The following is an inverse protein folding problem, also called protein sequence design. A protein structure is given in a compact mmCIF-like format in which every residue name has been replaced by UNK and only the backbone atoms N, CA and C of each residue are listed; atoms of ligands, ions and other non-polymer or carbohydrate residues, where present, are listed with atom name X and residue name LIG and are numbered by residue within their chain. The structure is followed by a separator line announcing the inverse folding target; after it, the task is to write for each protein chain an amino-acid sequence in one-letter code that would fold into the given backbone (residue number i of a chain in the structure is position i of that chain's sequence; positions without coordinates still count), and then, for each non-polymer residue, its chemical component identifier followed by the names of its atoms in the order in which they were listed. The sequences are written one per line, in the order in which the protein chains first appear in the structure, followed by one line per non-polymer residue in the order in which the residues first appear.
data_IF_814699929556
#
_entry.id   IF_814699929556
#
_cell.length_a   1.000
_cell.length_b   1.000
_cell.length_c   1.000
_cell.angle_alpha   90.00
_cell.angle_beta   90.00
_cell.angle_gamma   90.00
#
_symmetry.space_group_name_H-M   'P 1'
#
loop_
_entity.id
_entity.type
_entity.pdbx_description
1 polymer ?
#
# COMPACT_ATOMS: atom_id res chain seq x y z
N UNK A 1 2.76 -30.53 2.71
CA UNK A 1 1.90 -29.67 3.60
C UNK A 1 1.14 -28.67 3.01
N UNK A 2 -0.13 -29.30 3.25
CA UNK A 2 -1.19 -28.26 3.57
C UNK A 2 -1.46 -26.85 4.40
N UNK A 3 -0.90 -26.17 3.83
CA UNK A 3 -0.71 -24.76 4.50
C UNK A 3 -1.78 -23.92 5.34
N UNK A 4 -2.97 -24.46 5.23
CA UNK A 4 -4.34 -23.78 5.64
C UNK A 4 -4.77 -25.05 7.01
N UNK A 5 -4.01 -26.62 6.83
CA UNK A 5 -4.05 -27.36 8.28
C UNK A 5 -3.42 -26.97 9.26
N UNK A 6 -1.81 -26.82 8.78
CA UNK A 6 -0.94 -27.00 9.88
C UNK A 6 -0.17 -25.57 10.64
N UNK A 7 -1.27 -24.74 10.34
CA UNK A 7 -0.80 -23.42 11.27
C UNK A 7 -0.05 -23.82 12.72
N UNK A 8 0.23 -24.37 13.48
CA UNK A 8 0.43 -24.51 14.52
C UNK A 8 1.79 -25.61 14.55
N UNK A 9 2.55 -26.28 12.95
CA UNK A 9 3.51 -26.63 13.02
C UNK A 9 4.48 -25.63 12.56
N UNK A 10 3.32 -24.67 11.70
CA UNK A 10 4.30 -23.59 11.00
C UNK A 10 4.77 -22.13 12.27
N UNK A 11 3.93 -22.57 13.37
CA UNK A 11 4.22 -21.45 14.06
C UNK A 11 5.43 -22.15 15.41
N UNK A 12 5.12 -23.32 15.44
CA UNK A 12 6.29 -23.85 15.80
C UNK A 12 7.82 -23.92 15.14
N UNK A 13 7.93 -24.14 13.85
CA UNK A 13 8.75 -24.01 13.16
C UNK A 13 9.66 -23.22 13.47
N UNK A 14 9.10 -21.92 12.94
CA UNK A 14 8.79 -20.30 13.02
C UNK A 14 9.50 -19.90 15.15
N UNK A 15 9.27 -20.36 15.92
CA UNK A 15 9.26 -20.52 17.15
C UNK A 15 10.83 -20.97 17.00
N UNK A 16 10.91 -22.36 16.99
CA UNK A 16 12.19 -22.75 16.73
C UNK A 16 13.60 -21.89 16.24
N UNK A 17 13.12 -21.25 14.86
CA UNK A 17 14.33 -20.56 14.09
C UNK A 17 14.17 -19.20 14.56
N UNK A 18 13.35 -18.69 15.71
CA UNK A 18 13.42 -17.19 15.78
C UNK A 18 14.52 -16.45 16.04
N UNK A 19 15.74 -17.03 16.52
CA UNK A 19 17.00 -16.12 16.46
C UNK A 19 17.67 -15.86 15.28
N UNK A 20 17.33 -17.05 14.66
CA UNK A 20 17.59 -16.95 13.04
C UNK A 20 17.39 -15.92 12.14
N UNK A 21 16.14 -15.96 12.29
CA UNK A 21 14.90 -15.03 11.98
C UNK A 21 14.91 -13.42 11.85
N UNK A 22 14.96 -13.30 13.92
CA UNK A 22 15.78 -12.37 14.10
C UNK A 22 16.86 -11.28 13.53
N UNK A 23 17.66 -12.33 13.16
CA UNK A 23 18.85 -11.65 12.75
C UNK A 23 18.92 -11.26 11.44
N UNK A 24 17.85 -11.66 10.86
CA UNK A 24 17.70 -11.28 9.12
C UNK A 24 16.85 -9.73 9.62
N UNK A 25 15.94 -9.92 10.27
CA UNK A 25 14.83 -9.31 10.16
C UNK A 25 14.82 -7.92 10.87
N UNK A 26 15.53 -7.69 11.72
CA UNK A 26 16.09 -6.86 12.78
C UNK A 26 16.80 -5.37 11.81
N UNK A 27 17.62 -5.79 11.01
CA UNK A 27 17.96 -4.76 10.31
C UNK A 27 17.53 -3.91 9.08
N UNK A 28 16.58 -4.91 8.56
CA UNK A 28 15.71 -4.14 7.95
C UNK A 28 14.37 -3.44 8.71
N UNK A 29 14.09 -3.92 9.69
CA UNK A 29 12.81 -3.39 11.00
C UNK A 29 13.15 -2.12 10.86
N UNK A 30 14.88 -2.22 12.13
CA UNK A 30 15.31 -0.89 12.27
C UNK A 30 15.04 0.23 11.00
N UNK A 31 16.11 0.16 10.37
CA UNK A 31 16.19 0.64 8.82
C UNK A 31 14.72 1.43 8.28
N UNK A 32 13.92 0.23 8.61
CA UNK A 32 12.46 1.27 8.03
C UNK A 32 11.37 2.08 8.75
N UNK A 33 11.95 1.45 10.05
CA UNK A 33 11.28 2.28 11.47
C UNK A 33 11.39 3.85 11.26
N UNK A 34 13.18 3.91 11.10
CA UNK A 34 13.55 5.18 11.32
C UNK A 34 13.96 5.54 9.84
N UNK A 35 13.64 5.15 8.45
CA UNK A 35 13.02 5.93 7.38
C UNK A 35 11.79 6.42 7.62
N UNK A 36 10.70 5.51 8.23
CA UNK A 36 9.33 5.81 8.36
C UNK A 36 9.16 7.07 9.43
N UNK A 37 10.40 7.33 10.40
CA UNK A 37 10.27 8.19 11.18
C UNK A 37 10.86 9.71 10.71
N UNK A 38 11.85 9.46 9.47
CA UNK A 38 12.10 10.68 8.93
C UNK A 38 11.42 11.48 7.88
N UNK A 39 10.27 10.18 7.28
CA UNK A 39 9.49 10.95 6.57
C UNK A 39 7.82 11.46 7.52
N UNK A 40 8.39 11.69 8.90
CA UNK A 40 7.71 12.57 9.55
C UNK A 40 6.58 11.33 10.14
N UNK A 41 6.21 10.04 10.02
CA UNK A 41 5.33 9.11 10.09
C UNK A 41 4.86 8.99 11.91
N UNK A 42 5.68 9.36 12.32
CA UNK A 42 5.55 9.13 14.23
C UNK A 42 5.49 10.48 15.10
N UNK A 43 5.16 11.62 14.03
CA UNK A 43 4.57 12.86 14.51
C UNK A 43 3.08 12.72 14.58
N UNK A 44 2.43 12.29 14.15
CA UNK A 44 0.76 12.18 14.44
C UNK A 44 0.20 11.15 15.14
N UNK A 45 -1.09 11.59 16.07
CA UNK A 45 -1.24 10.28 16.75
C UNK A 45 -1.85 9.40 16.16
N UNK A 46 -2.37 9.62 15.08
CA UNK A 46 -3.20 8.89 14.09
C UNK A 46 -2.20 8.31 12.93
N UNK A 47 -2.36 7.69 12.20
CA UNK A 47 -1.89 7.52 10.59
C UNK A 47 -2.47 7.39 9.49
N UNK A 48 -2.79 8.62 8.46
CA UNK A 48 -3.92 8.41 7.48
C UNK A 48 -2.91 7.75 6.06
N UNK A 49 -3.19 6.83 5.71
CA UNK A 49 -3.06 5.98 4.79
C UNK A 49 -3.76 6.07 3.47
N UNK A 50 -3.63 6.15 2.07
CA UNK A 50 -3.97 6.53 0.95
C UNK A 50 -3.62 5.08 0.17
N UNK A 51 -4.77 4.24 0.07
CA UNK A 51 -4.25 2.92 -1.30
C UNK A 51 -4.98 3.36 -2.20
N UNK A 52 -5.13 2.13 -3.24
CA UNK A 52 -5.88 1.81 -4.03
C UNK A 52 -7.08 0.46 -3.74
N UNK A 53 -6.40 -0.21 -2.55
CA UNK A 53 -7.31 -0.98 -1.91
C UNK A 53 -6.61 -2.47 -1.70
N UNK A 54 -7.01 -3.68 -1.38
CA UNK A 54 -8.85 -3.39 -1.01
C UNK A 54 -9.09 -4.16 0.37
N UNK A 55 -8.59 -4.69 0.77
CA UNK A 55 -8.26 -5.55 2.53
C UNK A 55 -8.02 -4.82 3.46
N UNK A 56 -7.25 -4.12 3.40
CA UNK A 56 -6.59 -3.25 4.79
C UNK A 56 -5.47 -4.03 5.04
N UNK A 57 -4.83 -4.77 4.39
CA UNK A 57 -3.79 -5.85 5.26
C UNK A 57 -2.33 -5.21 5.16
N UNK A 58 -2.20 -4.06 4.38
CA UNK A 58 -1.21 -3.35 4.73
C UNK A 58 -1.15 -2.00 5.65
N UNK A 59 -2.28 -1.61 5.77
CA UNK A 59 -3.12 -1.14 6.87
C UNK A 59 -2.63 -1.37 8.51
N UNK A 60 -3.11 -2.54 8.64
CA UNK A 60 -3.03 -3.89 9.68
C UNK A 60 -1.97 -3.66 9.87
N UNK A 61 -0.74 -4.50 9.21
CA UNK A 61 0.89 -4.70 9.21
C UNK A 61 1.13 -3.33 10.11
N UNK A 62 0.81 -1.60 9.29
CA UNK A 62 1.58 -0.72 9.68
C UNK A 62 1.00 -0.89 11.00
N UNK A 63 -0.31 -0.58 11.32
CA UNK A 63 -0.98 -0.59 12.79
C UNK A 63 0.01 -1.40 13.62
N UNK A 64 0.24 -2.30 13.32
CA UNK A 64 0.74 -3.42 14.14
C UNK A 64 2.60 -2.98 14.61
N UNK A 65 3.27 -2.64 13.61
CA UNK A 65 4.66 -2.48 13.82
C UNK A 65 4.80 -0.94 14.43
N UNK A 66 3.54 0.29 14.00
CA UNK A 66 3.83 1.25 14.67
C UNK A 66 3.16 2.02 16.01
N UNK A 67 2.27 0.58 16.08
CA UNK A 67 1.61 0.71 17.43
C UNK A 67 0.83 1.94 17.72
N UNK A 68 0.02 1.91 16.22
CA UNK A 68 -0.58 3.38 16.29
C UNK A 68 -2.04 2.90 15.74
N UNK A 69 -2.83 4.05 15.89
CA UNK A 69 -4.31 4.16 15.54
C UNK A 69 -4.47 4.35 13.60
N UNK A 70 -4.92 3.75 12.92
CA UNK A 70 -4.70 4.66 11.52
C UNK A 70 -5.91 4.57 10.88
N UNK A 71 -5.95 5.35 9.92
CA UNK A 71 -7.07 6.13 9.20
C UNK A 71 -6.63 5.50 7.66
N UNK A 72 -7.47 4.49 6.95
CA UNK A 72 -7.55 4.23 5.54
C UNK A 72 -8.18 4.66 4.97
N UNK A 73 -7.73 5.58 3.78
CA UNK A 73 -8.40 5.92 2.91
C UNK A 73 -8.47 5.38 1.40
N UNK A 74 -9.29 4.16 1.24
CA UNK A 74 -9.02 3.58 -0.23
C UNK A 74 -10.13 4.08 -1.18
N UNK A 75 -9.61 3.82 -2.27
CA UNK A 75 -10.35 3.94 -3.63
C UNK A 75 -11.60 2.50 -3.71
N UNK A 76 -11.27 1.91 -3.17
CA UNK A 76 -12.40 0.55 -3.19
C UNK A 76 -12.11 -0.55 -1.73
N UNK A 77 -12.54 -0.37 -0.86
CA UNK A 77 -12.66 -0.87 0.77
C UNK A 77 -13.96 -2.43 0.59
N UNK A 78 -13.10 -3.32 0.34
CA UNK A 78 -13.95 -4.56 0.90
C UNK A 78 -14.17 -4.99 1.78
N UNK A 79 -13.30 -4.28 3.36
CA UNK A 79 -14.09 -4.81 4.73
C UNK A 79 -13.51 -3.20 5.01
N UNK A 80 -14.81 -2.45 4.94
CA UNK A 80 -15.35 -1.24 5.51
C UNK A 80 -15.44 -1.25 7.27
N UNK A 81 -15.39 -0.24 7.86
CA UNK A 81 -15.10 0.27 9.33
C UNK A 81 -14.31 -0.06 10.53
N UNK A 82 -14.63 -0.20 11.09
CA UNK A 82 -13.30 0.03 12.32
C UNK A 82 -13.58 -1.46 12.80
N UNK A 83 -11.79 -1.42 13.20
CA UNK A 83 -11.25 -2.79 13.29
C UNK A 83 -10.32 -2.45 14.76
N UNK A 84 -10.48 -3.43 15.42
CA UNK A 84 -9.53 -3.34 16.48
C UNK A 84 -8.52 -4.44 15.77
N UNK A 85 -6.89 -3.84 16.03
CA UNK A 85 -5.77 -4.75 15.81
C UNK A 85 -4.47 -4.36 16.74
N UNK A 86 -4.29 -5.12 17.86
CA UNK A 86 -3.33 -5.67 18.39
C UNK A 86 -3.68 -4.15 19.23
N UNK A 87 -4.89 -3.92 19.84
CA UNK A 87 -5.64 -3.10 20.89
C UNK A 87 -5.81 -1.64 20.14
N UNK A 88 -4.77 -1.59 19.14
CA UNK A 88 -5.18 -0.15 18.17
C UNK A 88 -6.15 0.06 17.13
N UNK A 89 -6.76 1.30 17.11
CA UNK A 89 -8.14 1.20 16.31
C UNK A 89 -7.83 0.82 14.30
N UNK A 90 -8.25 0.84 13.90
CA UNK A 90 -8.00 0.63 12.61
C UNK A 90 -9.43 1.02 11.69
N UNK A 91 -9.56 2.18 10.97
CA UNK A 91 -10.84 2.64 10.43
C UNK A 91 -10.25 2.48 8.65
N UNK A 92 -11.50 1.97 8.05
CA UNK A 92 -11.06 1.44 6.95
C UNK A 92 -12.35 2.38 6.18
N UNK A 93 -12.19 3.59 5.27
CA UNK A 93 -12.89 3.72 4.25
C UNK A 93 -12.83 3.53 2.68
N UNK A 94 -13.70 3.33 1.96
CA UNK A 94 -13.48 3.30 0.40
C UNK A 94 -14.39 4.67 -0.26
N UNK A 95 -13.24 5.16 -0.95
CA UNK A 95 -13.96 6.33 -1.51
C UNK A 95 -15.34 6.14 -2.86
N UNK A 96 -14.80 5.37 -3.68
CA UNK A 96 -15.66 5.20 -4.54
C UNK A 96 -16.84 3.58 -4.19
N UNK A 97 -16.60 2.90 -3.89
CA UNK A 97 -17.33 1.38 -3.43
C UNK A 97 -16.49 0.95 -1.79
N UNK A 98 -17.78 0.35 -1.30
CA UNK A 98 -17.38 -0.12 0.00
C UNK A 98 -18.26 -1.83 0.22
N UNK A 99 -17.91 -2.25 0.83
CA UNK A 99 -18.43 -3.72 0.94
C UNK A 99 -18.18 -4.82 -0.52
N UNK A 100 -17.55 -4.82 -1.17
CA UNK A 100 -17.57 -5.60 -2.29
C UNK A 100 -16.33 -6.11 -2.55
N UNK A 101 -16.25 -7.33 -3.05
CA UNK A 101 -15.19 -8.48 -3.15
C UNK A 101 -15.09 -8.56 -4.25
N UNK A 102 -14.03 -9.54 -4.71
CA UNK A 102 -13.48 -9.97 -5.46
C UNK A 102 -14.76 -10.80 -6.54
N UNK A 103 -15.08 -11.27 -7.49
CA UNK A 103 -15.73 -12.16 -8.08
C UNK A 103 -17.02 -11.97 -7.61
N UNK A 104 -17.90 -10.79 -7.37
CA UNK A 104 -19.07 -10.43 -7.00
C UNK A 104 -20.05 -9.30 -7.68
N UNK A 105 -18.97 -9.18 -9.12
CA UNK A 105 -19.38 -8.42 -10.29
C UNK A 105 -19.39 -6.95 -10.29
N UNK A 106 -18.66 -6.40 -9.13
CA UNK A 106 -18.13 -5.07 -9.40
C UNK A 106 -17.11 -5.12 -10.05
N UNK A 107 -17.53 -4.28 -11.50
CA UNK A 107 -16.11 -3.79 -12.30
C UNK A 107 -15.29 -3.92 -11.99
N UNK A 108 -15.02 -2.50 -11.33
CA UNK A 108 -13.67 -2.13 -10.98
C UNK A 108 -12.96 -2.51 -9.87
N UNK A 109 -13.36 -3.75 -9.03
CA UNK A 109 -12.35 -4.50 -8.39
C UNK A 109 -12.27 -5.45 -8.75
N UNK A 110 -13.26 -6.56 -10.01
CA UNK A 110 -12.50 -7.86 -10.29
C UNK A 110 -11.65 -7.85 -11.86
N UNK A 111 -11.79 -6.42 -12.12
CA UNK A 111 -10.37 -5.96 -13.32
C UNK A 111 -9.45 -5.18 -11.94
N UNK A 112 -8.96 -4.94 -11.12
CA UNK A 112 -8.13 -4.29 -10.21
C UNK A 112 -6.88 -4.36 -10.66
N UNK A 113 -6.55 -4.95 -11.53
CA UNK A 113 -4.81 -4.97 -12.02
C UNK A 113 -4.67 -3.69 -13.20
N UNK A 114 -5.73 -3.58 -13.76
CA UNK A 114 -6.03 -1.98 -14.50
C UNK A 114 -5.66 -1.33 -13.74
N UNK A 115 -6.44 -0.83 -12.65
CA UNK A 115 -5.99 0.50 -11.82
C UNK A 115 -4.63 0.24 -11.39
N UNK A 116 -4.34 -1.30 -10.75
CA UNK A 116 -2.98 -1.20 -10.18
C UNK A 116 -2.19 -0.76 -11.14
N UNK A 117 -2.30 -1.23 -12.86
CA UNK A 117 -1.09 -1.01 -13.84
C UNK A 117 -0.93 0.63 -14.28
N UNK A 118 -2.11 1.04 -13.98
CA UNK A 118 -2.48 2.68 -14.42
C UNK A 118 -1.16 3.66 -13.04
N UNK A 119 -1.44 2.94 -11.40
CA UNK A 119 -0.96 3.74 -10.74
C UNK A 119 0.58 3.11 -9.96
N UNK A 120 1.43 2.05 -10.86
CA UNK A 120 2.31 1.55 -10.45
C UNK A 120 3.56 2.61 -10.76
N UNK A 121 4.31 2.32 -9.92
CA UNK A 121 5.57 2.69 -9.52
C UNK A 121 6.94 2.47 -10.97
N UNK A 122 7.85 3.18 -10.89
CA UNK A 122 8.99 2.63 -12.39
C UNK A 122 9.94 1.31 -11.57
N UNK A 123 9.50 1.17 -10.23
CA UNK A 123 10.60 0.36 -9.67
C UNK A 123 9.35 -1.02 -9.44
N UNK A 124 10.51 -2.49 -9.53
CA UNK A 124 10.30 -3.50 -8.59
C UNK A 124 9.57 -3.31 -7.45
N UNK A 125 8.73 -4.70 -7.25
CA UNK A 125 8.11 -4.69 -5.71
C UNK A 125 9.40 -4.54 -4.74
N UNK A 126 8.58 -3.57 -3.63
CA UNK A 126 9.86 -3.35 -2.35
C UNK A 126 10.29 -4.36 -1.91
N UNK A 127 11.50 -4.54 -1.69
CA UNK A 127 11.96 -6.26 -0.90
C UNK A 127 12.67 -5.91 1.11
N UNK A 128 13.43 -4.84 0.21
CA UNK A 128 14.53 -4.22 1.34
C UNK A 128 14.49 -3.17 1.90
N UNK A 129 15.34 -2.73 3.37
CA UNK A 129 15.69 -1.58 3.06
C UNK A 129 17.05 -1.40 3.90
N UNK A 130 17.87 -1.09 3.77
CA UNK A 130 19.10 -1.06 5.15
C UNK A 130 20.28 0.24 5.01
N UNK A 131 19.97 0.46 6.65
CA UNK A 131 20.91 1.85 6.55
C UNK A 131 22.46 1.72 5.51
N UNK A 132 22.31 2.63 4.87
CA UNK A 132 23.50 2.95 3.51
C UNK A 132 24.92 3.31 5.27
N UNK A 133 25.91 2.51 4.86
CA UNK A 133 27.41 2.63 5.89
C UNK A 133 28.43 3.53 4.78
N UNK A 134 28.33 3.87 3.60
CA UNK A 134 29.18 4.68 2.92
C UNK A 134 28.89 5.83 2.94
N UNK A 135 27.59 6.59 2.95
CA UNK A 135 27.06 7.62 3.24
C UNK A 135 26.97 8.05 4.58
N UNK A 136 27.91 9.02 4.95
CA UNK A 136 27.76 9.75 6.40
C UNK A 136 26.80 11.49 6.67
N UNK A 137 26.68 11.07 5.36
CA UNK A 137 25.49 12.54 4.79
C UNK A 137 24.20 12.69 6.25
N UNK A 138 23.62 13.67 6.44
CA UNK A 138 22.55 13.37 7.82
C UNK A 138 21.63 13.99 6.74
N UNK A 139 21.72 13.86 5.05
CA UNK A 139 20.55 14.00 4.59
C UNK A 139 19.58 13.27 4.75
N UNK A 140 18.36 13.01 5.71
CA UNK A 140 17.51 12.02 5.86
C UNK A 140 17.31 10.75 4.98
N UNK A 141 16.99 10.98 3.61
CA UNK A 141 17.18 9.62 2.47
C UNK A 141 17.97 9.11 2.00
N UNK A 142 19.37 10.15 2.01
CA UNK A 142 20.91 9.31 1.50
C UNK A 142 21.04 8.42 2.43
N UNK A 143 21.14 8.38 3.77
CA UNK A 143 21.50 7.30 5.10
C UNK A 143 20.50 5.56 4.00
N UNK A 144 19.66 5.81 3.60
CA UNK A 144 19.02 4.13 3.30
C UNK A 144 19.42 3.59 1.84
N UNK A 145 19.47 2.53 1.35
CA UNK A 145 19.69 1.85 0.26
C UNK A 145 18.28 1.01 0.44
N UNK A 146 17.58 1.01 -0.90
CA UNK A 146 16.10 0.81 -1.29
C UNK A 146 16.38 -0.94 -2.15
N UNK A 147 16.05 -1.93 -1.53
CA UNK A 147 16.50 -3.31 -2.91
C UNK A 147 14.96 -3.25 -3.26
N UNK A 148 14.87 -3.80 -4.44
CA UNK A 148 13.50 -3.82 -5.54
C UNK A 148 14.05 -5.28 -6.23
N UNK A 149 12.84 -6.10 -6.30
CA UNK A 149 12.21 -6.93 -6.61
C UNK A 149 12.19 -6.94 -8.11
N UNK A 150 12.16 -7.80 -8.70
CA UNK A 150 12.29 -7.62 -10.19
C UNK A 150 10.83 -6.94 -10.86
N UNK A 151 10.66 -6.44 -12.20
CA UNK A 151 9.49 -5.09 -12.55
C UNK A 151 8.80 -6.24 -13.36
N UNK A 152 7.77 -6.32 -13.10
CA UNK A 152 6.70 -6.54 -14.10
C UNK A 152 6.40 -5.81 -15.20
N UNK A 153 5.29 -6.59 -16.25
CA UNK A 153 4.98 -6.05 -16.99
C UNK A 153 5.25 -4.17 -17.27
N UNK A 154 4.08 -4.18 -16.43
CA UNK A 154 3.96 -2.76 -16.08
C UNK A 154 4.87 -1.87 -15.92
N UNK A 155 5.76 -2.23 -14.74
CA UNK A 155 7.07 -1.18 -14.25
C UNK A 155 7.97 -1.56 -15.41
N UNK A 156 7.62 -2.81 -16.54
CA UNK A 156 9.23 -2.65 -17.95
C UNK A 156 8.27 -1.22 -18.86
N UNK A 157 7.06 -1.14 -18.98
CA UNK A 157 6.52 -0.18 -19.75
C UNK A 157 6.22 1.38 -19.01
N UNK A 158 6.88 1.25 -17.95
CA UNK A 158 6.43 2.99 -16.90
C UNK A 158 6.35 4.24 -17.71
N UNK A 159 7.57 4.09 -18.62
CA UNK A 159 7.47 4.95 -19.68
C UNK A 159 5.82 5.53 -20.07
N UNK A 160 5.54 4.54 -20.70
CA UNK A 160 4.07 5.10 -21.26
C UNK A 160 3.13 5.29 -20.44
N UNK A 161 3.00 4.59 -19.01
CA UNK A 161 1.97 4.77 -18.37
C UNK A 161 2.37 6.05 -17.48
N UNK A 162 4.04 6.97 -17.55
CA UNK A 162 4.24 7.63 -17.02
C UNK A 162 2.91 9.24 -17.91
N UNK A 163 3.28 9.03 -19.09
CA UNK A 163 2.40 9.38 -19.63
C UNK A 163 1.02 9.83 -19.57
N UNK A 164 0.18 8.55 -19.70
CA UNK A 164 -1.09 8.58 -18.94
C UNK A 164 -1.54 8.93 -17.84
N UNK A 165 -0.66 9.17 -16.46
CA UNK A 165 -0.57 9.66 -15.49
C UNK A 165 -0.37 10.89 -15.56
N UNK A 166 0.55 11.42 -16.46
CA UNK A 166 0.34 12.80 -16.41
C UNK A 166 -0.73 13.76 -17.11
N UNK A 167 -1.07 13.23 -17.79
CA UNK A 167 -2.30 13.49 -18.65
C UNK A 167 -3.31 13.35 -17.42
N UNK A 168 -3.23 12.34 -16.34
CA UNK A 168 -4.64 12.20 -15.59
C UNK A 168 -4.38 13.61 -14.59
N UNK A 169 -3.00 13.45 -14.07
CA UNK A 169 -2.70 14.85 -13.31
C UNK A 169 -3.06 15.96 -13.68
N UNK A 170 -2.92 16.41 -15.03
CA UNK A 170 -3.11 17.69 -15.64
C UNK A 170 -4.50 17.68 -16.13
N UNK A 171 -5.24 16.52 -15.88
CA UNK A 171 -7.11 16.97 -15.79
C UNK A 171 -7.44 17.41 -14.41
N UNK A 172 -6.75 16.85 -13.74
CA UNK A 172 -7.67 16.86 -12.15
C UNK A 172 -6.94 17.96 -11.81
N UNK A 173 -6.16 18.79 -12.16
CA UNK A 173 -5.45 20.15 -11.98
C UNK A 173 -6.38 21.33 -12.62
N UNK A 174 -6.89 20.76 -14.15
CA UNK A 174 -7.71 21.75 -14.96
C UNK A 174 -9.69 21.45 -14.26
N UNK A 175 -9.65 20.06 -13.93
CA UNK A 175 -11.12 19.85 -13.20
C UNK A 175 -11.23 20.74 -12.02
N UNK A 176 -10.02 20.70 -10.91
CA UNK A 176 -9.75 21.65 -9.41
C UNK A 176 -9.71 23.31 -9.77
N UNK A 177 -9.11 23.34 -11.06
CA UNK A 177 -9.15 25.21 -11.04
C UNK A 177 -10.18 25.39 -11.73
N UNK A 178 -11.13 24.56 -12.35
CA UNK A 178 -12.68 25.04 -12.65
C UNK A 178 -14.13 24.31 -11.95
N UNK A 179 -13.35 23.89 -10.73
CA UNK A 179 -14.69 23.09 -9.87
C UNK A 179 -15.32 22.06 -10.15
N UNK A 180 -14.89 21.67 -10.78
CA UNK A 180 -15.59 20.83 -11.46
C UNK A 180 -15.36 19.26 -10.99
N UNK A 181 -16.83 18.53 -10.35
CA UNK A 181 -16.64 17.52 -9.36
C UNK A 181 -18.21 16.57 -10.06
N UNK A 182 -17.10 15.44 -10.11
CA UNK A 182 -18.59 14.30 -10.08
C UNK A 182 -18.51 13.71 -9.23
N UNK A 183 -19.67 13.22 -8.70
CA UNK A 183 -20.16 12.29 -8.20
C UNK A 183 -19.80 10.72 -8.37
N UNK A 184 -19.58 9.83 -7.42
CA UNK A 184 -19.10 8.64 -7.20
C UNK A 184 -19.73 7.54 -8.13
N UNK A 185 -20.90 7.85 -8.55
CA UNK A 185 -21.96 7.37 -9.72
C UNK A 185 -21.28 7.69 -11.56
N UNK A 186 -20.80 8.73 -11.41
CA UNK A 186 -20.69 9.47 -12.82
C UNK A 186 -19.07 8.65 -12.66
N UNK A 187 -18.07 8.85 -11.92
CA UNK A 187 -17.17 8.23 -11.70
C UNK A 187 -17.25 6.61 -12.00
N UNK A 188 -18.07 5.79 -11.64
CA UNK A 188 -18.56 4.30 -11.68
C UNK A 188 -18.61 4.18 -13.06
N UNK A 189 -19.48 5.01 -13.62
CA UNK A 189 -19.59 5.00 -15.42
C UNK A 189 -18.62 5.31 -16.14
N UNK A 190 -18.00 6.05 -15.82
CA UNK A 190 -16.63 6.25 -16.88
C UNK A 190 -15.72 4.83 -16.55
N UNK A 191 -15.48 4.53 -15.25
CA UNK A 191 -14.52 3.49 -15.07
C UNK A 191 -15.36 2.07 -15.82
N UNK A 192 -16.54 2.14 -15.90
CA UNK A 192 -17.58 0.67 -16.40
C UNK A 192 -17.01 0.93 -17.81
N UNK A 193 -17.41 1.65 -18.29
CA UNK A 193 -16.87 1.98 -19.75
C UNK A 193 -15.50 1.78 -20.55
N UNK A 194 -14.61 2.26 -19.78
CA UNK A 194 -13.01 1.61 -19.96
C UNK A 194 -12.67 -0.05 -19.81
N UNK A 195 -13.47 -0.15 -19.14
CA UNK A 195 -13.30 -1.69 -18.30
C UNK A 195 -13.82 -2.70 -18.88
N UNK A 196 -15.46 -2.41 -19.58
CA UNK A 196 -16.09 -3.26 -19.93
C UNK A 196 -15.81 -3.66 -21.21
#
# INVERSE_FOLDING_TARGET
VELAADKKSIIEVLANHKKAIDKVITPTKCAYLTYLEAMGVNKQSTLHLVDLGYSGTIQALLSILLNKDTYGHYLIASNPGEHIIEGNTAVMRGYLKEGVKIGEGYLPLDRSMFLESLLTAPNGQFRDIRFNTLNKDTDNLKQFDFYYGRKVASQKYFYMLEQVMAGALNYCFHTGKHQLAFTNHELELLLNSYMG
#
